data_IF_346018040926
#
_entry.id   IF_346018040926
#
_cell.length_a   1.000
_cell.length_b   1.000
_cell.length_c   1.000
_cell.angle_alpha   90.00
_cell.angle_beta   90.00
_cell.angle_gamma   90.00
#
_symmetry.space_group_name_H-M   'P 1'
#
loop_
_entity.id
_entity.type
_entity.pdbx_description
1 polymer ?
#
# COMPACT_ATOMS: atom_id res chain seq x y z
N UNK A 1 14.33 -33.96 51.99
CA UNK A 1 14.65 -33.39 50.90
C UNK A 1 13.52 -33.26 50.30
N UNK A 2 12.99 -31.62 51.10
CA UNK A 2 11.67 -31.38 50.44
C UNK A 2 12.40 -30.64 48.82
N UNK A 3 11.90 -31.35 47.99
CA UNK A 3 12.36 -31.47 46.37
C UNK A 3 11.94 -29.97 45.85
N UNK A 4 12.35 -29.21 46.21
CA UNK A 4 11.96 -27.15 46.19
C UNK A 4 11.98 -27.55 44.10
N UNK A 5 12.25 -28.36 43.96
CA UNK A 5 12.65 -28.54 41.94
C UNK A 5 11.26 -29.06 41.42
N UNK A 6 10.97 -29.97 42.14
CA UNK A 6 9.85 -30.60 42.16
C UNK A 6 8.53 -29.87 42.17
N UNK A 7 8.85 -29.16 43.47
CA UNK A 7 7.66 -28.08 43.60
C UNK A 7 6.92 -26.84 42.78
N UNK A 8 8.44 -26.58 42.37
CA UNK A 8 8.81 -25.47 40.89
C UNK A 8 8.16 -26.22 40.09
N UNK A 9 7.94 -27.50 39.53
CA UNK A 9 7.38 -27.84 37.95
C UNK A 9 6.14 -27.76 38.80
N UNK A 10 5.89 -28.34 39.77
CA UNK A 10 4.47 -28.17 39.90
C UNK A 10 3.74 -27.65 40.34
N UNK A 11 4.15 -25.94 40.40
CA UNK A 11 3.44 -24.95 40.32
C UNK A 11 3.56 -24.34 39.18
N UNK A 12 4.51 -24.50 37.95
CA UNK A 12 4.16 -23.97 36.73
C UNK A 12 3.26 -24.42 35.94
N UNK A 13 2.88 -26.17 36.21
CA UNK A 13 1.90 -27.07 35.63
C UNK A 13 0.82 -26.36 36.02
N UNK A 14 1.09 -26.46 37.34
CA UNK A 14 -0.65 -25.70 37.48
C UNK A 14 -1.06 -24.11 37.60
N UNK A 15 -0.11 -23.26 37.42
CA UNK A 15 0.06 -22.38 36.91
C UNK A 15 -0.66 -22.06 35.33
N UNK A 16 -0.09 -23.05 34.78
CA UNK A 16 -0.60 -23.22 33.06
C UNK A 16 -2.11 -23.55 32.88
N UNK A 17 -2.08 -24.30 33.70
CA UNK A 17 -3.62 -25.27 33.97
C UNK A 17 -4.68 -24.47 34.03
N UNK A 18 -4.48 -23.57 34.89
CA UNK A 18 -5.16 -22.40 35.61
C UNK A 18 -5.82 -21.34 34.53
N UNK A 19 -4.89 -21.00 33.31
CA UNK A 19 -4.77 -20.09 32.86
C UNK A 19 -5.81 -19.88 32.26
N UNK A 20 -6.43 -18.78 31.59
CA UNK A 20 -7.23 -18.95 30.66
C UNK A 20 -6.89 -19.19 29.13
N UNK A 21 -7.28 -19.32 27.76
CA UNK A 21 -7.56 -20.32 26.69
C UNK A 21 -6.32 -18.87 25.62
N UNK A 22 -6.22 -17.76 25.86
CA UNK A 22 -5.65 -16.74 25.17
C UNK A 22 -4.56 -16.92 26.10
N UNK A 23 -4.42 -17.41 27.82
CA UNK A 23 -3.07 -16.74 28.17
C UNK A 23 -2.41 -18.01 27.90
N UNK A 24 -2.78 -19.48 27.85
CA UNK A 24 -2.90 -20.82 27.41
C UNK A 24 -1.65 -20.70 26.43
N UNK A 25 -2.29 -19.64 24.87
CA UNK A 25 -1.78 -19.68 24.02
C UNK A 25 -0.65 -18.37 23.87
N UNK A 26 -0.43 -17.77 24.67
CA UNK A 26 0.36 -16.73 24.93
C UNK A 26 1.65 -17.17 25.72
N UNK A 27 1.36 -18.26 26.57
CA UNK A 27 2.60 -19.03 27.20
C UNK A 27 3.12 -20.27 26.17
N UNK A 28 2.43 -20.75 25.48
CA UNK A 28 3.06 -21.76 25.07
C UNK A 28 4.26 -21.74 24.16
N UNK A 29 4.30 -20.93 23.32
CA UNK A 29 5.70 -20.56 22.92
C UNK A 29 6.85 -20.43 23.54
N UNK A 30 6.53 -20.02 25.03
CA UNK A 30 8.11 -19.99 26.23
C UNK A 30 8.01 -21.01 26.80
N UNK A 31 6.67 -21.67 27.35
CA UNK A 31 6.57 -22.96 28.04
C UNK A 31 7.36 -23.50 28.43
N UNK A 32 8.64 -24.04 27.30
CA UNK A 32 9.81 -24.98 27.75
C UNK A 32 10.84 -24.35 27.77
N UNK A 33 10.76 -22.65 27.62
CA UNK A 33 12.43 -21.79 28.06
C UNK A 33 12.58 -21.23 29.21
N UNK A 34 11.04 -20.51 29.92
CA UNK A 34 10.42 -19.94 31.11
C UNK A 34 11.09 -20.73 32.01
N UNK A 35 12.47 -19.83 33.16
CA UNK A 35 12.90 -20.33 33.99
C UNK A 35 12.57 -20.26 35.04
N UNK A 36 11.49 -19.38 35.06
CA UNK A 36 10.67 -19.05 36.32
C UNK A 36 9.00 -18.97 36.80
N UNK A 37 8.19 -18.66 37.13
CA UNK A 37 7.17 -18.41 36.68
C UNK A 37 6.80 -16.99 36.68
N UNK A 38 7.27 -16.51 37.01
CA UNK A 38 7.01 -14.52 36.56
C UNK A 38 7.85 -14.51 34.92
N UNK A 39 8.39 -14.94 34.44
CA UNK A 39 8.39 -15.30 32.55
C UNK A 39 7.36 -15.87 32.51
N UNK A 40 6.47 -16.74 32.66
CA UNK A 40 4.96 -17.30 31.94
C UNK A 40 3.98 -15.86 32.48
N UNK A 41 3.94 -15.66 33.53
CA UNK A 41 2.88 -14.46 33.85
C UNK A 41 3.59 -13.37 33.29
N UNK A 42 4.79 -12.54 32.48
CA UNK A 42 5.01 -11.87 31.74
C UNK A 42 4.62 -11.74 30.43
N UNK A 43 3.88 -12.86 30.12
CA UNK A 43 3.13 -13.44 28.91
C UNK A 43 1.77 -13.02 27.96
N UNK A 44 1.16 -12.81 29.55
CA UNK A 44 -0.23 -12.50 29.82
C UNK A 44 -0.57 -11.13 29.97
N UNK A 45 0.08 -10.08 29.98
CA UNK A 45 0.11 -8.29 30.42
C UNK A 45 -1.34 -8.22 29.97
N UNK A 46 -1.13 -7.90 28.56
CA UNK A 46 -1.85 -7.19 27.31
C UNK A 46 -3.57 -8.41 27.13
N UNK A 47 -3.36 -9.40 27.74
CA UNK A 47 -4.46 -10.88 27.52
C UNK A 47 -5.96 -10.36 28.30
N UNK A 48 -6.88 -10.45 27.58
CA UNK A 48 -8.37 -9.66 27.82
C UNK A 48 -8.67 -8.22 28.05
N UNK A 49 -7.32 -7.30 27.82
CA UNK A 49 -7.72 -6.13 27.67
C UNK A 49 -8.05 -5.67 25.58
N UNK A 50 -8.80 -4.56 26.39
CA UNK A 50 -9.69 -4.47 24.83
C UNK A 50 -8.84 -4.01 23.26
N UNK A 51 -7.95 -3.76 23.60
CA UNK A 51 -6.89 -3.48 22.24
C UNK A 51 -6.23 -5.61 22.00
N UNK A 52 -6.58 -6.20 22.98
CA UNK A 52 -6.34 -7.95 22.32
C UNK A 52 -7.31 -8.33 21.61
N UNK A 53 -8.36 -7.94 22.14
CA UNK A 53 -9.71 -8.33 21.64
C UNK A 53 -9.99 -8.10 20.16
N UNK A 54 -10.09 -6.63 19.97
CA UNK A 54 -9.90 -6.34 18.16
C UNK A 54 -8.94 -6.62 17.72
N UNK A 55 -7.71 -7.07 17.96
CA UNK A 55 -6.65 -7.80 17.30
C UNK A 55 -6.77 -8.84 17.02
N UNK A 56 -7.22 -9.68 17.92
CA UNK A 56 -7.61 -11.26 17.54
C UNK A 56 -8.89 -10.99 16.68
N UNK A 57 -9.88 -10.35 16.52
CA UNK A 57 -11.29 -10.07 15.83
C UNK A 57 -10.77 -10.06 14.47
N UNK A 58 -9.86 -8.57 14.36
CA UNK A 58 -8.88 -8.65 12.92
C UNK A 58 -8.57 -8.93 12.34
N UNK A 59 -7.55 -10.40 13.06
CA UNK A 59 -6.25 -11.20 12.60
C UNK A 59 -7.47 -12.65 11.81
N UNK A 60 -8.57 -12.54 13.03
CA UNK A 60 -10.06 -13.92 12.41
C UNK A 60 -10.37 -13.10 10.80
N UNK A 61 -11.04 -11.78 10.77
CA UNK A 61 -11.28 -11.39 9.55
C UNK A 61 -10.59 -11.15 8.72
N UNK A 62 -8.80 -11.45 8.44
CA UNK A 62 -7.91 -10.89 8.17
C UNK A 62 -7.35 -12.86 7.57
N UNK A 63 -7.86 -13.38 8.47
CA UNK A 63 -7.87 -15.08 7.87
C UNK A 63 -8.97 -15.15 6.71
N UNK A 64 -10.06 -15.05 7.16
CA UNK A 64 -11.47 -14.88 6.60
C UNK A 64 -11.09 -14.24 4.82
N UNK A 65 -10.66 -13.07 4.92
CA UNK A 65 -10.24 -12.42 3.60
C UNK A 65 -9.19 -13.31 2.77
N UNK A 66 -8.15 -13.61 3.41
CA UNK A 66 -7.20 -14.27 2.99
C UNK A 66 -7.75 -15.42 1.95
N UNK A 67 -8.68 -16.40 2.60
CA UNK A 67 -9.40 -17.66 2.20
C UNK A 67 -10.07 -17.09 1.07
N UNK A 68 -11.21 -16.29 1.14
CA UNK A 68 -11.72 -15.77 0.07
C UNK A 68 -11.33 -15.30 -1.34
N UNK A 69 -9.94 -14.64 -0.89
CA UNK A 69 -9.10 -14.18 -2.38
C UNK A 69 -8.57 -15.49 -2.84
N UNK A 70 -8.10 -16.61 -2.11
CA UNK A 70 -7.51 -17.79 -2.15
C UNK A 70 -8.21 -18.38 -3.13
N UNK A 71 -10.06 -18.43 -2.85
CA UNK A 71 -10.99 -19.02 -3.80
C UNK A 71 -11.58 -18.37 -5.28
N UNK A 72 -11.28 -16.86 -5.40
CA UNK A 72 -11.50 -15.93 -6.03
C UNK A 72 -10.50 -16.00 -7.44
N UNK A 73 -11.69 -16.43 -8.52
CA UNK A 73 -11.29 -15.74 -9.88
C UNK A 73 -11.04 -14.87 -10.29
N UNK A 74 -9.73 -14.77 -10.88
CA UNK A 74 -9.32 -13.50 -11.67
C UNK A 74 -9.93 -13.36 -12.93
N UNK A 75 -11.23 -12.33 -12.52
CA UNK A 75 -12.02 -12.24 -14.15
C UNK A 75 -11.04 -11.66 -15.39
N UNK A 76 -9.76 -11.19 -15.40
CA UNK A 76 -8.61 -10.73 -16.23
C UNK A 76 -7.81 -11.93 -16.87
N UNK A 77 -7.33 -12.86 -16.14
CA UNK A 77 -6.73 -13.78 -16.32
C UNK A 77 -7.10 -15.23 -16.18
N UNK A 78 -8.47 -15.88 -15.94
CA UNK A 78 -8.95 -16.68 -15.50
C UNK A 78 -8.60 -17.76 -14.20
N UNK A 79 -7.08 -17.38 -13.47
CA UNK A 79 -6.55 -18.10 -12.40
C UNK A 79 -7.63 -17.21 -11.05
N UNK A 80 -6.63 -18.41 -10.05
CA UNK A 80 -7.44 -18.49 -8.51
C UNK A 80 -6.53 -17.72 -7.86
N UNK A 81 -6.91 -17.76 -6.68
CA UNK A 81 -5.76 -16.97 -5.55
C UNK A 81 -5.66 -15.42 -6.22
N UNK A 82 -6.50 -14.48 -6.65
CA UNK A 82 -6.01 -13.00 -6.99
C UNK A 82 -7.35 -12.72 -7.57
N UNK A 83 -7.64 -11.31 -7.63
CA UNK A 83 -8.69 -10.30 -7.56
C UNK A 83 -8.05 -9.70 -9.08
N UNK A 84 -8.64 -9.56 -10.10
CA UNK A 84 -8.44 -9.04 -11.12
C UNK A 84 -7.58 -7.48 -10.67
N UNK A 85 -7.38 -6.66 -9.74
CA UNK A 85 -6.62 -5.81 -9.58
C UNK A 85 -5.33 -6.44 -8.71
N UNK A 86 -5.04 -6.99 -8.20
CA UNK A 86 -4.27 -7.84 -8.12
C UNK A 86 -2.84 -8.74 -9.31
N UNK A 87 -3.71 -9.08 -10.61
CA UNK A 87 -3.50 -9.60 -11.24
C UNK A 87 -2.36 -9.33 -11.55
N UNK A 88 -0.96 -10.46 -11.96
CA UNK A 88 0.34 -10.45 -12.69
C UNK A 88 0.68 -10.23 -13.91
N UNK A 89 -0.75 -10.29 -14.61
CA UNK A 89 -0.35 -10.45 -16.03
C UNK A 89 -0.71 -9.39 -16.83
N UNK A 90 -1.99 -8.21 -15.50
CA UNK A 90 -1.99 -6.92 -15.85
C UNK A 90 -0.54 -5.71 -15.70
N UNK A 91 -0.05 -6.08 -14.37
CA UNK A 91 0.88 -5.46 -14.25
C UNK A 91 2.64 -5.13 -15.68
N UNK A 92 1.54 -6.69 -16.53
CA UNK A 92 2.75 -6.82 -17.31
C UNK A 92 2.11 -6.49 -18.75
N UNK A 93 1.06 -6.38 -18.90
CA UNK A 93 0.16 -5.56 -20.38
C UNK A 93 0.04 -4.20 -19.87
N UNK A 94 -0.20 -3.54 -18.49
CA UNK A 94 -0.05 -1.85 -18.38
C UNK A 94 1.38 -1.59 -17.98
N UNK A 95 2.46 -2.21 -18.30
CA UNK A 95 3.34 -1.78 -19.02
C UNK A 95 3.45 -0.94 -19.96
N UNK A 96 2.27 -1.34 -20.61
CA UNK A 96 2.21 0.16 -21.44
C UNK A 96 2.23 1.36 -20.59
N UNK A 97 2.99 2.55 -20.51
CA UNK A 97 3.30 3.30 -19.83
C UNK A 97 2.14 3.89 -18.90
N UNK A 98 2.20 2.91 -17.52
CA UNK A 98 1.73 3.47 -16.75
C UNK A 98 2.34 4.73 -15.67
N UNK A 99 2.55 5.24 -16.29
CA UNK A 99 3.52 6.51 -15.36
C UNK A 99 4.20 7.81 -16.97
N UNK A 100 3.99 7.58 -17.82
CA UNK A 100 4.34 8.27 -19.10
C UNK A 100 3.05 8.18 -19.65
N UNK A 101 2.10 9.20 -19.64
CA UNK A 101 0.89 8.90 -20.73
C UNK A 101 0.79 9.15 -21.96
N UNK A 102 0.32 8.50 -22.67
CA UNK A 102 0.62 7.74 -23.82
C UNK A 102 0.82 9.15 -24.80
N UNK A 103 2.13 8.65 -24.91
CA UNK A 103 2.98 10.31 -25.37
C UNK A 103 2.71 9.74 -26.93
N UNK A 104 1.70 11.06 -27.80
CA UNK A 104 1.26 11.41 -28.86
C UNK A 104 2.22 11.25 -29.51
N UNK A 105 2.56 9.97 -30.49
CA UNK A 105 3.29 9.94 -31.17
C UNK A 105 3.59 10.71 -32.55
N UNK A 106 2.63 11.57 -32.87
CA UNK A 106 2.58 13.08 -33.86
C UNK A 106 2.81 13.81 -33.23
N UNK A 107 3.27 15.07 -34.01
CA UNK A 107 3.36 16.64 -33.25
C UNK A 107 1.58 16.66 -33.38
N UNK A 108 0.66 17.81 -32.22
CA UNK A 108 -0.15 18.34 -31.96
C UNK A 108 -0.77 18.30 -33.39
N UNK A 109 -2.14 18.08 -33.89
CA UNK A 109 -2.24 18.17 -35.54
C UNK A 109 -3.14 19.51 -35.84
N UNK A 110 -2.83 20.29 -34.29
CA UNK A 110 -3.74 21.62 -34.27
C UNK A 110 -2.18 22.84 -34.06
N UNK A 111 -1.75 22.69 -33.69
CA UNK A 111 -0.54 23.77 -33.18
C UNK A 111 0.51 23.11 -34.16
N UNK A 112 0.99 22.24 -34.26
CA UNK A 112 2.67 21.45 -34.41
C UNK A 112 3.70 21.68 -33.44
N UNK A 113 3.43 21.98 -32.35
CA UNK A 113 4.61 22.75 -31.54
C UNK A 113 4.75 21.73 -30.49
N UNK A 114 4.17 20.60 -30.37
CA UNK A 114 4.37 19.17 -28.90
C UNK A 114 3.48 18.49 -29.71
N UNK A 115 3.94 17.25 -28.15
CA UNK A 115 3.76 15.97 -28.19
C UNK A 115 2.12 16.36 -27.58
N UNK A 116 1.17 16.63 -28.31
CA UNK A 116 -0.43 16.46 -26.85
C UNK A 116 -1.27 16.17 -27.64
N UNK A 117 -2.46 15.79 -26.88
CA UNK A 117 -3.70 15.56 -27.45
C UNK A 117 -4.44 16.82 -28.13
N UNK A 118 -4.95 16.87 -28.91
CA UNK A 118 -5.89 18.01 -30.28
C UNK A 118 -6.68 19.01 -28.70
N UNK A 119 -7.31 18.16 -27.78
CA UNK A 119 -7.99 18.68 -26.93
C UNK A 119 -7.85 19.09 -25.86
N UNK A 120 -6.21 18.71 -25.75
CA UNK A 120 -5.16 19.68 -24.62
C UNK A 120 -4.53 20.77 -25.02
N UNK A 121 -4.37 20.91 -26.71
CA UNK A 121 -3.82 22.03 -27.04
C UNK A 121 -4.13 23.66 -26.57
N UNK A 122 -2.93 23.96 -25.92
CA UNK A 122 -3.12 25.31 -25.29
C UNK A 122 -2.31 26.23 -26.06
N UNK A 123 -2.12 26.05 -27.18
CA UNK A 123 -1.33 26.85 -28.20
C UNK A 123 -2.39 27.86 -29.45
N UNK A 124 -2.30 29.13 -29.19
CA UNK A 124 -3.18 30.05 -30.18
C UNK A 124 -2.23 30.10 -31.20
N UNK A 125 -0.97 30.15 -31.48
CA UNK A 125 -0.68 29.78 -32.76
C UNK A 125 0.31 28.37 -33.27
N UNK A 126 -0.08 28.77 -34.86
CA UNK A 126 0.77 26.90 -35.15
C UNK A 126 2.20 27.24 -35.29
N UNK A 127 2.97 26.38 -35.88
CA UNK A 127 4.33 26.86 -35.61
C UNK A 127 5.25 27.36 -36.94
N UNK A 128 3.97 28.19 -37.52
CA UNK A 128 4.68 29.41 -38.67
C UNK A 128 3.88 30.56 -37.70
N UNK A 129 3.48 30.26 -36.73
CA UNK A 129 3.20 31.72 -35.99
C UNK A 129 1.76 32.66 -36.57
N UNK A 130 1.17 31.77 -37.51
CA UNK A 130 -0.25 31.72 -37.88
C UNK A 130 -1.22 32.06 -36.81
N UNK A 131 -2.11 32.19 -36.33
CA UNK A 131 -3.01 32.28 -35.64
C UNK A 131 -4.25 30.97 -36.02
N UNK A 132 -4.00 30.12 -35.12
CA UNK A 132 -5.15 28.84 -35.08
C UNK A 132 -6.65 29.82 -35.20
N UNK A 133 -7.56 29.25 -35.86
CA UNK A 133 -8.64 29.23 -36.18
C UNK A 133 -9.46 29.30 -35.22
N UNK A 134 -10.42 30.44 -34.94
CA UNK A 134 -11.51 30.73 -33.48
C UNK A 134 -12.24 29.42 -33.74
N UNK A 135 -13.15 29.28 -34.41
CA UNK A 135 -14.08 28.49 -34.90
C UNK A 135 -13.80 26.79 -34.48
N UNK A 136 -12.41 26.58 -33.73
CA UNK A 136 -12.20 24.85 -33.02
C UNK A 136 -12.10 25.08 -31.22
N UNK A 137 -12.52 26.46 -31.08
CA UNK A 137 -11.90 26.25 -29.99
C UNK A 137 -13.02 25.17 -29.20
N UNK A 138 -12.87 23.80 -29.08
CA UNK A 138 -12.69 22.83 -28.26
C UNK A 138 -13.35 23.60 -26.80
N UNK A 139 -15.08 22.23 -26.53
CA UNK A 139 -15.47 22.41 -25.47
C UNK A 139 -14.75 22.88 -23.92
N UNK A 140 -14.48 24.09 -23.88
CA UNK A 140 -13.03 24.44 -23.24
C UNK A 140 -13.63 25.70 -22.08
N UNK A 141 -15.11 25.71 -21.79
CA UNK A 141 -15.59 26.28 -20.45
C UNK A 141 -14.38 25.53 -19.28
N UNK A 142 -13.73 25.38 -18.95
CA UNK A 142 -13.20 24.93 -17.87
C UNK A 142 -13.09 26.83 -16.94
N UNK A 143 -13.71 26.53 -15.68
CA UNK A 143 -13.33 27.71 -15.41
C UNK A 143 -12.10 28.54 -14.82
N UNK A 144 -11.67 29.37 -15.00
CA UNK A 144 -10.01 30.41 -14.67
C UNK A 144 -10.01 29.60 -13.50
N UNK A 145 -8.52 28.32 -13.67
CA UNK A 145 -7.80 28.35 -12.29
C UNK A 145 -7.20 29.56 -11.57
N UNK A 146 -7.41 30.37 -11.07
CA UNK A 146 -6.90 31.69 -10.38
C UNK A 146 -5.83 30.99 -9.82
N UNK A 147 -4.77 31.33 -10.05
CA UNK A 147 -3.71 30.61 -9.66
C UNK A 147 -2.66 31.66 -10.39
N UNK A 148 -1.88 32.43 -9.94
CA UNK A 148 -0.35 33.56 -10.86
C UNK A 148 0.63 32.40 -11.27
N UNK A 149 0.84 32.68 -12.98
CA UNK A 149 1.82 31.97 -13.69
C UNK A 149 3.26 32.25 -12.89
N UNK A 150 3.48 30.53 -12.72
CA UNK A 150 5.00 30.76 -11.99
C UNK A 150 6.23 30.69 -13.17
N UNK A 151 6.85 31.81 -12.88
CA UNK A 151 7.92 32.04 -13.79
C UNK A 151 9.00 31.03 -13.67
N UNK A 152 9.63 30.24 -14.43
CA UNK A 152 10.85 29.23 -14.34
C UNK A 152 12.24 30.06 -14.68
N UNK A 153 12.49 30.84 -12.79
CA UNK A 153 14.06 30.89 -13.51
C UNK A 153 14.82 29.64 -12.64
N UNK A 154 15.81 29.39 -13.54
CA UNK A 154 16.45 28.26 -13.45
C UNK A 154 17.59 28.49 -12.03
N UNK A 155 17.70 27.97 -11.39
CA UNK A 155 18.78 27.72 -10.26
C UNK A 155 19.86 26.80 -10.90
N UNK A 156 21.23 27.16 -10.94
CA UNK A 156 22.44 26.41 -11.33
C UNK A 156 22.21 25.09 -10.15
N UNK A 157 23.34 24.03 -10.40
CA UNK A 157 23.86 22.95 -9.36
C UNK A 157 24.84 23.60 -8.24
N UNK A 158 25.05 23.74 -7.14
CA UNK A 158 26.05 23.92 -6.06
C UNK A 158 26.55 23.03 -6.39
N UNK A 159 28.07 22.69 -6.82
CA UNK A 159 29.71 21.91 -6.47
C UNK A 159 29.93 21.88 -4.95
N UNK A 160 29.94 20.50 -4.60
CA UNK A 160 30.54 20.11 -3.38
C UNK A 160 32.09 20.37 -3.57
N UNK A 161 32.66 20.57 -2.40
CA UNK A 161 33.79 20.06 -2.85
C UNK A 161 34.25 20.21 -1.04
N UNK A 162 35.66 19.05 -0.75
CA UNK A 162 35.37 18.48 0.42
C UNK A 162 36.40 19.45 1.18
N UNK A 163 36.81 19.30 2.46
CA UNK A 163 37.88 18.81 3.20
C UNK A 163 38.44 18.13 4.29
#
# INVERSE_FOLDING_TARGET
>A
IESSEAADLLLFQLAIENTNTDCKRAIDPIRNRAKTLTDLIKACPIVGAEQHKADILAAAWAQQLVAARAAAKCFSCGQEGNLKRDCPQKNKKDLGPAGQGKQYVQLCPRCQKGYHWSNQCRSKFDRQDNPLSEKILGNGKRGVRSGTPRSYNRAQPLTTQPL
#
